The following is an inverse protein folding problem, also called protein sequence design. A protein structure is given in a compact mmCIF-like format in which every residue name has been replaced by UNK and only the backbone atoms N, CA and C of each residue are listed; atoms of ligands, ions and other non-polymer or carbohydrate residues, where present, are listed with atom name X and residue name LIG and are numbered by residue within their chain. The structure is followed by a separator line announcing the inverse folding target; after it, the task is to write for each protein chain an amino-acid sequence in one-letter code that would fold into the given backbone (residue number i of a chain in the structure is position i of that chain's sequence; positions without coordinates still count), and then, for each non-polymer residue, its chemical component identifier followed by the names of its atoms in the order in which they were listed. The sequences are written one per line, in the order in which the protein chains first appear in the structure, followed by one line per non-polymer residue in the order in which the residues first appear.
data_IF_981948764152
#
_entry.id   IF_981948764152
#
_cell.length_a   1.000
_cell.length_b   1.000
_cell.length_c   1.000
_cell.angle_alpha   90.00
_cell.angle_beta   90.00
_cell.angle_gamma   90.00
#
_symmetry.space_group_name_H-M   'P 1'
#
loop_
_entity.id
_entity.type
_entity.pdbx_description
1 polymer ?
#
# COMPACT_ATOMS: atom_id res chain seq x y z
N UNK A 1 9.78 -5.71 -4.14
CA UNK A 1 8.46 -5.97 -3.17
C UNK A 1 8.05 -7.36 -3.41
N UNK A 2 6.98 -7.30 -4.87
CA UNK A 2 5.88 -8.10 -4.94
C UNK A 2 6.22 -10.28 -4.56
N UNK A 3 7.41 -10.15 -5.10
CA UNK A 3 8.01 -11.25 -5.52
C UNK A 3 8.24 -11.62 -4.09
N UNK A 4 9.21 -11.19 -3.16
CA UNK A 4 9.28 -11.24 -1.73
C UNK A 4 8.23 -11.40 -0.48
N UNK A 5 7.30 -10.33 -1.06
CA UNK A 5 5.74 -10.24 -0.02
C UNK A 5 5.13 -11.36 -0.12
N UNK A 6 5.17 -11.95 -1.72
CA UNK A 6 4.19 -13.53 -2.12
C UNK A 6 4.73 -15.01 -1.36
N UNK A 7 6.07 -14.64 -1.46
CA UNK A 7 7.37 -15.73 -1.18
C UNK A 7 7.09 -15.96 0.48
N UNK A 8 6.70 -14.75 1.23
CA UNK A 8 6.77 -14.74 2.70
C UNK A 8 5.54 -15.17 2.62
N UNK A 9 4.56 -15.56 2.27
CA UNK A 9 2.95 -15.68 1.99
C UNK A 9 2.18 -14.72 3.03
N UNK A 10 2.50 -13.51 2.93
CA UNK A 10 1.99 -12.05 3.39
C UNK A 10 0.31 -12.08 3.42
N UNK A 11 -0.32 -11.75 3.86
CA UNK A 11 -2.04 -10.90 3.33
C UNK A 11 -2.07 -10.06 2.76
N UNK A 12 -0.97 -9.13 2.45
CA UNK A 12 -1.28 -8.38 1.32
C UNK A 12 -2.14 -8.46 -0.31
N UNK A 13 -2.39 -7.62 -0.53
CA UNK A 13 -3.40 -7.54 -1.81
C UNK A 13 -1.85 -6.93 -2.89
N UNK A 14 -1.45 -7.82 -3.81
CA UNK A 14 -0.67 -7.76 -4.52
C UNK A 14 -1.17 -6.97 -5.92
N UNK A 15 0.09 -6.08 -6.61
CA UNK A 15 -0.67 -6.34 -7.88
C UNK A 15 -0.64 -7.34 -8.99
N UNK A 16 -1.45 -7.24 -10.07
CA UNK A 16 -1.22 -8.40 -11.37
C UNK A 16 -0.59 -8.10 -12.04
N UNK A 17 0.20 -8.92 -12.68
CA UNK A 17 1.25 -8.17 -13.65
C UNK A 17 2.46 -7.30 -13.15
N UNK A 18 2.84 -7.80 -12.40
CA UNK A 18 3.92 -6.50 -11.88
C UNK A 18 5.19 -6.06 -12.99
N UNK A 19 5.62 -6.98 -13.81
CA UNK A 19 6.41 -7.45 -14.04
C UNK A 19 6.39 -6.93 -15.88
N UNK A 20 4.73 -6.06 -15.81
CA UNK A 20 4.44 -5.32 -17.44
C UNK A 20 4.56 -3.87 -17.03
N UNK A 21 4.54 -3.31 -15.75
CA UNK A 21 4.85 -1.68 -16.05
C UNK A 21 5.40 -0.82 -15.26
N UNK A 22 5.70 -0.08 -16.24
CA UNK A 22 6.87 1.11 -15.64
C UNK A 22 6.13 1.66 -14.01
N UNK A 23 6.00 1.60 -12.91
CA UNK A 23 5.95 1.89 -12.01
C UNK A 23 6.08 3.62 -11.48
N UNK A 24 5.22 4.46 -11.72
CA UNK A 24 4.94 5.24 -10.71
C UNK A 24 5.05 5.21 -8.92
N UNK A 25 4.46 4.35 -8.17
CA UNK A 25 4.45 4.11 -6.98
C UNK A 25 3.91 2.72 -7.26
N UNK A 26 4.45 1.97 -6.30
CA UNK A 26 3.74 0.34 -5.83
C UNK A 26 2.69 0.41 -4.64
N UNK A 27 1.17 -0.06 -4.99
CA UNK A 27 0.06 -0.11 -4.70
C UNK A 27 0.21 -1.34 -4.26
N UNK A 28 -0.16 -1.61 -2.90
CA UNK A 28 -0.48 -2.19 -2.11
C UNK A 28 -2.16 -2.28 -1.01
N UNK A 29 -2.04 -2.98 -0.59
CA UNK A 29 -3.93 -3.33 -0.27
C UNK A 29 -3.48 -4.62 1.33
N UNK A 30 -3.74 -3.39 2.40
CA UNK A 30 -3.91 -4.28 3.70
C UNK A 30 -5.37 -3.93 4.35
N UNK A 31 -5.84 -4.80 5.44
CA UNK A 31 -7.45 -4.27 5.98
C UNK A 31 -6.80 -3.28 7.09
N UNK A 32 -5.38 -3.64 8.02
CA UNK A 32 -4.87 -2.74 9.21
C UNK A 32 -4.16 -1.49 8.75
N UNK A 33 -4.48 -1.46 7.60
CA UNK A 33 -3.84 0.12 6.72
C UNK A 33 -3.01 1.04 7.42
N UNK A 34 -4.64 1.47 8.87
CA UNK A 34 -3.86 2.41 9.05
C UNK A 34 -2.80 2.42 10.54
N UNK A 35 -2.71 1.15 11.07
CA UNK A 35 -1.78 0.63 11.88
C UNK A 35 -0.72 0.46 11.19
N UNK A 36 -0.69 -0.33 10.11
CA UNK A 36 1.11 -0.73 9.04
C UNK A 36 1.15 1.15 8.74
N UNK A 37 0.36 1.99 8.05
CA UNK A 37 1.17 3.33 7.64
C UNK A 37 1.90 4.00 8.79
N UNK A 38 1.49 4.18 9.97
CA UNK A 38 1.81 4.53 11.28
C UNK A 38 3.24 3.68 11.68
N UNK A 39 3.30 2.21 11.77
CA UNK A 39 4.45 1.51 11.51
C UNK A 39 5.39 1.64 10.74
N UNK A 40 5.39 1.98 9.63
CA UNK A 40 5.92 2.03 8.59
C UNK A 40 6.79 3.49 8.92
N UNK A 41 6.28 4.44 9.18
CA UNK A 41 6.41 6.17 9.37
C UNK A 41 7.00 6.22 10.54
N UNK A 42 7.10 5.16 11.42
CA UNK A 42 7.78 5.11 12.54
C UNK A 42 8.86 4.27 12.47
N UNK A 43 9.02 3.61 11.94
CA UNK A 43 10.32 2.97 11.15
C UNK A 43 11.08 3.69 9.58
N UNK A 44 10.71 4.97 9.61
CA UNK A 44 11.37 6.05 8.62
C UNK A 44 10.98 5.89 7.40
N UNK A 45 10.00 5.26 7.05
CA UNK A 45 9.33 4.63 5.79
C UNK A 45 8.14 5.50 5.17
N UNK A 46 8.82 6.53 4.37
CA UNK A 46 7.35 6.97 4.14
C UNK A 46 6.49 6.51 2.95
N UNK A 47 5.21 6.68 3.30
CA UNK A 47 4.38 5.93 2.53
C UNK A 47 3.13 7.57 2.09
N UNK A 48 2.24 7.18 1.19
CA UNK A 48 1.19 7.89 0.73
C UNK A 48 0.00 6.61 1.05
N UNK A 49 -1.10 7.43 0.94
CA UNK A 49 -2.55 6.80 0.46
C UNK A 49 -2.78 7.25 -1.01
N UNK A 50 -3.64 5.94 -1.32
CA UNK A 50 -4.04 5.79 -2.69
C UNK A 50 -4.55 7.13 -3.02
N UNK A 51 -4.36 8.17 -3.37
CA UNK A 51 -4.83 9.27 -3.84
C UNK A 51 -5.74 9.94 -2.94
N UNK A 52 -7.25 9.99 -3.19
CA UNK A 52 -8.55 10.25 -3.02
C UNK A 52 -9.06 9.26 -2.84
N UNK A 53 -8.37 7.88 -2.44
CA UNK A 53 -9.06 6.67 -2.48
C UNK A 53 -10.29 6.46 -3.24
N UNK A 54 -11.77 7.50 -2.83
CA UNK A 54 -13.14 7.23 -3.34
C UNK A 54 -13.52 8.86 -3.07
N UNK A 55 -13.26 9.59 -4.27
CA UNK A 55 -13.48 10.69 -4.46
C UNK A 55 -14.85 11.43 -3.33
N UNK A 56 -15.96 10.42 -4.06
CA UNK A 56 -17.11 10.94 -3.62
C UNK A 56 -18.03 11.31 -2.37
N UNK A 57 -16.42 10.24 -1.37
CA UNK A 57 -16.34 10.30 0.56
C UNK A 57 -16.12 11.86 1.05
N UNK A 58 -15.36 12.39 -0.45
CA UNK A 58 -14.86 14.10 0.13
C UNK A 58 -15.63 14.51 0.00
N UNK A 59 -15.73 15.82 1.38
CA UNK A 59 -16.77 16.70 1.36
C UNK A 59 -17.35 17.46 0.18
N UNK A 60 -16.37 17.94 -0.44
CA UNK A 60 -16.39 18.88 -2.06
C UNK A 60 -17.05 17.76 -2.69
N UNK A 61 -17.00 16.66 -2.84
CA UNK A 61 -17.84 15.72 -3.94
C UNK A 61 -19.19 14.87 -3.58
N UNK A 62 -19.72 15.10 -2.57
CA UNK A 62 -20.41 14.17 -1.59
C UNK A 62 -21.77 14.45 -1.90
N UNK A 63 -22.13 15.35 -2.80
CA UNK A 63 -23.41 15.27 -3.56
C UNK A 63 -23.23 13.98 -5.13
N UNK A 64 -21.90 13.38 -5.47
CA UNK A 64 -22.49 12.46 -6.34
C UNK A 64 -21.80 11.01 -5.75
N UNK A 65 -22.23 10.75 -3.99
CA UNK A 65 -22.43 9.89 -3.06
C UNK A 65 -23.19 8.54 -3.92
N UNK A 66 -22.45 7.67 -4.27
CA UNK A 66 -23.24 6.48 -4.76
C UNK A 66 -22.65 5.70 -3.84
N UNK A 67 -22.65 3.84 -4.51
CA UNK A 67 -22.39 3.03 -4.41
C UNK A 67 -20.98 2.11 -5.25
N UNK A 68 -19.86 2.92 -4.30
CA UNK A 68 -18.44 2.04 -5.29
C UNK A 68 -18.08 1.74 -4.42
N UNK A 69 -17.74 0.19 -4.31
CA UNK A 69 -17.39 -0.69 -3.33
C UNK A 69 -16.08 -1.24 -3.68
N UNK A 70 -15.58 -1.01 -4.89
CA UNK A 70 -13.95 -1.39 -5.16
C UNK A 70 -13.50 0.25 -4.84
N UNK A 71 -13.74 1.14 -5.03
CA UNK A 71 -13.14 2.52 -4.72
C UNK A 71 -12.99 2.57 -2.94
N UNK A 72 -13.95 2.43 -2.35
CA UNK A 72 -14.41 1.98 -1.05
C UNK A 72 -13.48 1.59 -0.26
N UNK A 73 -13.11 0.02 -0.50
CA UNK A 73 -12.02 -0.83 -0.41
C UNK A 73 -10.72 0.06 -0.78
N UNK A 74 -10.62 0.90 -1.80
CA UNK A 74 -8.91 1.44 -1.74
C UNK A 74 -8.71 2.09 -1.16
N UNK A 75 -9.90 2.73 -1.14
CA UNK A 75 -9.92 4.25 0.33
C UNK A 75 -9.69 3.68 1.75
N UNK A 76 -10.46 2.86 2.35
CA UNK A 76 -9.71 1.84 3.35
C UNK A 76 -8.65 1.04 3.52
N UNK A 77 -8.59 0.23 2.61
CA UNK A 77 -6.94 -0.54 2.78
C UNK A 77 -5.80 -0.24 1.85
N UNK A 78 -6.25 0.55 0.71
CA UNK A 78 -4.92 0.93 -0.46
C UNK A 78 -3.84 2.00 0.08
N UNK A 79 -2.80 2.31 -0.22
CA UNK A 79 -1.71 2.44 0.07
C UNK A 79 -0.48 2.72 -1.18
N UNK A 80 0.54 3.62 -0.97
CA UNK A 80 1.65 3.64 -1.96
C UNK A 80 2.67 3.28 -1.40
N UNK A 81 3.59 2.64 -2.42
CA UNK A 81 5.59 2.72 -1.16
C UNK A 81 6.23 3.32 -3.09
N UNK A 82 7.06 3.47 -2.44
CA UNK A 82 8.03 4.10 -3.38
C UNK A 82 8.46 2.99 -4.25
N UNK A 83 8.39 3.45 -5.79
CA UNK A 83 9.06 2.89 -6.89
C UNK A 83 9.67 3.51 -7.91
N UNK A 84 10.69 4.52 -7.04
CA UNK A 84 11.59 4.81 -8.11
C UNK A 84 12.91 4.57 -8.25
N UNK A 85 13.81 5.92 -9.13
CA UNK A 85 15.04 5.16 -9.26
C UNK A 85 16.70 5.04 -8.59
N UNK A 86 15.67 6.26 -7.39
CA UNK A 86 16.44 6.48 -6.21
C UNK A 86 16.90 5.41 -4.86
N UNK A 87 15.76 4.42 -5.18
CA UNK A 87 15.99 3.22 -4.21
C UNK A 87 16.65 2.42 -4.70
N UNK A 88 17.69 1.83 -3.41
CA UNK A 88 18.21 0.76 -3.58
C UNK A 88 17.61 -0.56 -3.17
N UNK A 89 18.31 -1.92 -3.78
CA UNK A 89 17.74 -2.98 -3.32
C UNK A 89 17.76 -3.29 -1.65
N UNK A 90 18.42 -2.76 -0.70
CA UNK A 90 18.73 -2.62 0.97
C UNK A 90 17.52 -2.10 1.01
N UNK A 91 17.21 -0.82 0.09
CA UNK A 91 15.92 -0.09 0.71
C UNK A 91 14.68 -0.94 1.05
N UNK A 92 14.20 -1.45 -0.82
CA UNK A 92 13.27 -2.57 -0.90
C UNK A 92 12.96 -4.04 0.31
N UNK A 93 14.33 -4.17 0.36
CA UNK A 93 14.61 -5.38 1.40
C UNK A 93 14.14 -5.00 2.63
N UNK A 94 14.45 -3.84 3.09
CA UNK A 94 14.34 -3.39 4.55
C UNK A 94 12.80 -2.99 4.73
N UNK A 95 12.31 -2.13 3.71
CA UNK A 95 10.97 -2.35 3.34
C UNK A 95 10.13 -3.69 3.46
N UNK A 96 10.38 -4.90 2.74
CA UNK A 96 9.97 -5.66 3.12
C UNK A 96 10.05 -6.85 4.21
N UNK A 97 10.79 -6.37 4.88
CA UNK A 97 11.29 -6.82 5.90
C UNK A 97 10.24 -6.50 6.96
N UNK A 98 9.92 -5.12 6.88
CA UNK A 98 9.18 -4.64 7.98
C UNK A 98 7.42 -4.90 8.09
N UNK A 99 7.24 -5.14 6.32
CA UNK A 99 5.72 -5.47 5.76
C UNK A 99 5.73 -6.97 6.71
N UNK A 100 6.78 -7.60 5.97
CA UNK A 100 6.43 -9.00 6.78
C UNK A 100 5.96 -9.32 8.70
N UNK A 101 7.12 -8.34 9.02
CA UNK A 101 6.95 -8.36 10.60
C UNK A 101 5.44 -7.64 11.08
N UNK A 102 5.14 -6.95 10.42
CA UNK A 102 3.78 -6.47 10.47
C UNK A 102 2.56 -7.24 10.30
N UNK A 103 2.78 -8.26 9.14
CA UNK A 103 1.75 -8.85 8.69
C UNK A 103 1.67 -10.29 9.60
N UNK A 104 2.67 -10.35 9.74
CA UNK A 104 2.85 -12.04 10.84
C UNK A 104 2.63 -11.53 12.29
N UNK A 105 2.15 -10.08 12.98
CA UNK A 105 2.15 -9.69 14.01
C UNK A 105 3.88 -9.69 15.01
N UNK A 106 4.56 -9.63 14.17
CA UNK A 106 6.26 -9.97 14.94
C UNK A 106 6.29 -7.96 14.91
N UNK A 107 5.79 -7.27 16.00
CA UNK A 107 5.84 -6.08 15.62
C UNK A 107 5.53 -5.59 17.25
#
# INVERSE_FOLDING_TARGET
YVERLRQAGTSFVLPIGHEKYDWLALPLMHPRRMELLKYLEENEVQVRVCFAGNITRHPAYRHYLADFPASDRIMAEGFLLGAHHGLKFEDIDRVCDLLIRFDKGIV
#
